data_IF_987753221301
#
_entry.id   IF_987753221301
#
_cell.length_a   1.000
_cell.length_b   1.000
_cell.length_c   1.000
_cell.angle_alpha   90.00
_cell.angle_beta   90.00
_cell.angle_gamma   90.00
#
_symmetry.space_group_name_H-M   'P 1'
#
loop_
_entity.id
_entity.type
_entity.pdbx_description
1 polymer ?
#
# COMPACT_ATOMS: atom_id res chain seq x y z
N UNK A 1 -31.33 5.54 -12.61
CA UNK A 1 -30.84 5.43 -11.34
C UNK A 1 -29.37 4.80 -11.48
N UNK A 2 -28.09 6.02 -11.26
CA UNK A 2 -26.64 4.67 -10.82
C UNK A 2 -26.36 3.93 -10.09
N UNK A 3 -26.49 2.60 -10.00
CA UNK A 3 -25.96 1.79 -9.63
C UNK A 3 -25.23 1.70 -8.67
N UNK A 4 -24.85 1.68 -7.64
CA UNK A 4 -23.18 1.89 -6.94
C UNK A 4 -23.29 0.28 -6.37
N UNK A 5 -21.70 0.12 -7.34
CA UNK A 5 -21.36 -1.50 -7.24
C UNK A 5 -19.71 -1.43 -5.84
N UNK A 6 -19.87 -1.72 -5.46
CA UNK A 6 -18.37 -2.40 -4.37
C UNK A 6 -17.10 -2.37 -5.72
N UNK A 7 -16.30 -1.77 -5.36
CA UNK A 7 -15.16 -2.06 -6.25
C UNK A 7 -14.50 -3.62 -5.97
N UNK A 8 -14.24 -3.96 -5.05
CA UNK A 8 -14.02 -5.26 -4.85
C UNK A 8 -15.02 -6.76 -5.53
N UNK A 9 -16.13 -5.80 -6.03
CA UNK A 9 -17.26 -6.77 -7.09
C UNK A 9 -16.62 -6.87 -8.80
N UNK A 10 -15.94 -5.52 -9.00
CA UNK A 10 -16.12 -5.25 -9.71
C UNK A 10 -14.78 -5.19 -10.72
N UNK A 11 -13.51 -4.96 -9.85
CA UNK A 11 -12.08 -4.98 -10.31
C UNK A 11 -11.52 -6.34 -9.31
N UNK A 12 -11.53 -7.31 -10.15
CA UNK A 12 -11.18 -8.69 -9.44
C UNK A 12 -9.63 -9.32 -9.97
N UNK A 13 -8.96 -8.23 -10.84
CA UNK A 13 -7.57 -8.77 -11.81
C UNK A 13 -6.74 -7.54 -12.07
N UNK A 14 -5.76 -7.71 -12.48
CA UNK A 14 -5.07 -6.75 -13.01
C UNK A 14 -5.65 -6.30 -14.45
N UNK A 15 -6.04 -7.60 -15.09
CA UNK A 15 -6.90 -7.61 -16.76
C UNK A 15 -8.18 -6.53 -16.71
N UNK A 16 -8.66 -6.84 -15.86
CA UNK A 16 -9.28 -5.61 -15.27
C UNK A 16 -9.42 -4.24 -15.35
N UNK A 17 -8.63 -3.95 -14.50
CA UNK A 17 -7.68 -2.62 -14.71
C UNK A 17 -6.89 -2.39 -16.18
N UNK A 18 -5.92 -2.99 -16.80
CA UNK A 18 -5.62 -2.89 -18.24
C UNK A 18 -6.73 -2.33 -19.08
N UNK A 19 -8.02 -3.24 -19.30
CA UNK A 19 -9.07 -3.42 -20.14
C UNK A 19 -10.06 -1.85 -19.77
N UNK A 20 -10.27 -1.48 -18.91
CA UNK A 20 -11.29 -0.40 -17.96
C UNK A 20 -10.57 0.97 -18.63
N UNK A 21 -9.07 0.86 -17.49
CA UNK A 21 -8.19 2.26 -17.28
C UNK A 21 -7.03 2.10 -17.55
N UNK A 22 -6.77 1.50 -19.19
CA UNK A 22 -5.81 1.64 -19.67
C UNK A 22 -3.95 1.63 -18.89
N UNK A 23 -4.33 0.71 -17.85
CA UNK A 23 -3.30 0.60 -17.19
C UNK A 23 -2.52 -0.42 -17.13
N UNK A 24 -1.04 -0.07 -17.53
CA UNK A 24 0.25 -1.25 -17.84
C UNK A 24 1.14 -1.48 -17.18
N UNK A 25 1.70 -2.55 -16.63
CA UNK A 25 3.27 -2.77 -16.03
C UNK A 25 4.11 -1.95 -16.76
N UNK A 26 4.65 -1.06 -16.28
CA UNK A 26 5.97 -0.46 -16.85
C UNK A 26 7.46 -1.46 -17.45
N UNK A 27 7.99 -1.01 -18.40
CA UNK A 27 8.90 -1.40 -19.20
C UNK A 27 9.88 -1.86 -19.13
N UNK A 28 10.03 0.01 -18.23
CA UNK A 28 11.78 0.03 -17.99
C UNK A 28 11.38 -0.27 -16.64
N UNK A 29 12.85 -1.07 -16.29
CA UNK A 29 13.23 -1.73 -14.76
C UNK A 29 13.61 -0.67 -13.90
N UNK A 30 14.17 0.38 -14.07
CA UNK A 30 13.91 1.71 -13.48
C UNK A 30 12.81 2.41 -13.03
N UNK A 31 11.42 2.37 -13.58
CA UNK A 31 10.61 2.54 -13.55
C UNK A 31 10.43 2.85 -11.29
N UNK A 32 10.41 1.89 -11.00
CA UNK A 32 10.01 1.97 -9.19
C UNK A 32 11.81 1.13 -9.06
N UNK A 33 12.71 2.03 -8.57
CA UNK A 33 13.77 1.94 -8.08
C UNK A 33 13.83 2.33 -6.61
N UNK A 34 13.13 3.20 -6.22
CA UNK A 34 13.24 3.81 -4.82
C UNK A 34 13.16 3.45 -3.83
N UNK A 35 12.35 1.85 -4.01
CA UNK A 35 12.86 1.22 -3.00
C UNK A 35 14.34 -0.06 -2.93
N UNK A 36 14.94 0.31 -3.70
CA UNK A 36 16.19 -0.18 -3.87
C UNK A 36 17.80 0.98 -3.10
N UNK A 37 17.44 2.02 -3.28
CA UNK A 37 18.07 3.02 -3.96
C UNK A 37 17.78 4.03 -2.42
N UNK A 38 18.66 5.02 -2.08
CA UNK A 38 18.96 5.31 -0.99
C UNK A 38 18.28 5.41 0.33
N UNK A 39 17.93 4.21 0.80
CA UNK A 39 17.66 3.64 1.89
C UNK A 39 18.40 4.54 3.39
N UNK A 40 17.58 4.96 4.23
CA UNK A 40 17.63 5.56 5.25
C UNK A 40 18.25 4.78 5.83
N UNK A 41 19.20 4.95 7.15
CA UNK A 41 19.79 3.92 8.07
C UNK A 41 18.53 4.12 9.14
N UNK A 42 18.21 2.90 9.73
CA UNK A 42 17.40 2.73 11.08
C UNK A 42 18.19 3.04 12.68
N UNK A 43 17.83 4.36 13.18
CA UNK A 43 18.43 4.22 14.47
C UNK A 43 18.18 3.20 15.54
N UNK A 44 18.97 3.40 16.78
CA UNK A 44 18.34 2.10 17.89
C UNK A 44 16.67 2.39 18.02
N UNK A 45 16.00 3.64 18.15
CA UNK A 45 14.69 3.11 18.93
C UNK A 45 14.05 2.85 17.37
N UNK A 46 14.18 2.62 15.99
CA UNK A 46 13.34 2.56 15.29
C UNK A 46 13.76 0.81 15.09
N UNK A 47 14.94 0.38 15.11
CA UNK A 47 15.79 -0.91 15.53
C UNK A 47 14.52 -1.62 16.52
N UNK A 48 14.56 -0.97 18.01
CA UNK A 48 14.12 -1.50 18.52
C UNK A 48 12.41 -1.91 18.80
N UNK A 49 12.00 -0.89 18.10
CA UNK A 49 10.36 -0.87 17.63
C UNK A 49 9.89 -1.77 16.76
N UNK A 50 10.79 -2.03 15.31
CA UNK A 50 10.76 -3.20 14.09
C UNK A 50 11.14 -4.44 15.73
N UNK A 51 12.01 -4.72 16.02
CA UNK A 51 12.09 -5.93 17.48
C UNK A 51 10.46 -6.17 18.09
N UNK A 52 10.05 -5.24 18.87
CA UNK A 52 9.03 -5.05 19.11
C UNK A 52 7.56 -5.60 18.33
N UNK A 53 7.41 -5.20 16.94
CA UNK A 53 6.48 -5.51 16.18
C UNK A 53 6.29 -7.06 15.81
N UNK A 54 7.60 -7.12 15.60
CA UNK A 54 7.67 -8.99 15.55
C UNK A 54 7.05 -9.58 16.56
N UNK A 55 7.95 -9.12 17.72
CA UNK A 55 7.48 -10.08 18.72
C UNK A 55 6.08 -10.30 19.39
N UNK A 56 5.46 -9.01 18.71
CA UNK A 56 4.06 -9.21 19.23
C UNK A 56 3.39 -9.50 18.08
N UNK A 57 3.54 -9.60 16.95
CA UNK A 57 3.19 -10.08 15.46
C UNK A 57 3.37 -11.99 15.79
N UNK A 58 3.96 -12.34 16.10
CA UNK A 58 4.66 -13.81 15.91
C UNK A 58 3.99 -13.94 17.83
N UNK A 59 3.57 -13.67 18.75
CA UNK A 59 3.08 -14.11 19.80
C UNK A 59 1.38 -14.23 19.46
N UNK A 60 0.98 -13.01 18.65
CA UNK A 60 -0.53 -13.41 18.20
C UNK A 60 -0.79 -14.37 17.41
N UNK A 61 0.05 -14.60 16.72
CA UNK A 61 0.37 -15.29 15.18
C UNK A 61 0.12 -16.41 15.62
N UNK A 62 0.58 -17.56 16.77
CA UNK A 62 0.55 -19.09 17.44
C UNK A 62 -1.00 -19.42 17.48
N UNK A 63 -1.36 -18.14 17.93
CA UNK A 63 -3.15 -18.82 17.76
C UNK A 63 -4.28 -19.16 16.94
N UNK A 64 -3.73 -18.43 15.85
CA UNK A 64 -4.17 -19.29 14.43
C UNK A 64 -4.40 -17.86 13.29
N UNK A 65 -5.23 -17.56 12.54
CA UNK A 65 -5.36 -16.66 11.33
C UNK A 65 -5.69 -15.07 12.22
N UNK A 66 -5.28 -14.11 11.45
CA UNK A 66 -5.13 -12.49 12.23
C UNK A 66 -5.70 -12.20 11.12
N UNK A 67 -7.17 -11.52 11.97
CA UNK A 67 -7.96 -10.67 10.71
C UNK A 67 -6.95 -9.42 10.81
N UNK A 68 -7.51 -8.54 9.25
CA UNK A 68 -7.33 -7.23 9.07
C UNK A 68 -6.92 -6.34 9.70
N UNK A 69 -7.79 -6.14 10.69
CA UNK A 69 -8.10 -5.27 11.76
C UNK A 69 -7.10 -5.31 12.39
N UNK A 70 -6.63 -6.90 13.11
CA UNK A 70 -5.49 -7.27 14.19
C UNK A 70 -4.34 -6.97 13.10
N UNK A 71 -4.56 -7.25 11.92
CA UNK A 71 -2.82 -6.44 11.25
C UNK A 71 -2.43 -5.50 11.33
N UNK A 72 -3.76 -4.25 11.58
CA UNK A 72 -3.52 -3.01 11.07
C UNK A 72 -3.23 -2.51 12.14
N UNK A 73 -4.13 -3.15 14.06
CA UNK A 73 -3.05 -2.65 15.16
C UNK A 73 -1.83 -3.09 15.28
N UNK A 74 -1.22 -4.46 14.84
CA UNK A 74 -0.18 -4.70 15.34
C UNK A 74 0.89 -4.80 14.48
N UNK A 75 1.00 -4.24 13.22
CA UNK A 75 1.89 -4.19 12.02
C UNK A 75 1.94 -2.85 11.61
N UNK A 76 0.67 -2.36 10.80
CA UNK A 76 0.32 -1.48 9.95
C UNK A 76 0.63 0.01 10.50
N UNK A 77 0.17 0.34 11.75
CA UNK A 77 -0.34 1.45 12.63
C UNK A 77 1.57 1.80 13.06
N UNK A 78 2.04 0.64 13.63
CA UNK A 78 3.10 0.45 14.26
C UNK A 78 4.20 1.09 13.18
N UNK A 79 4.20 0.73 12.32
CA UNK A 79 4.97 0.84 10.78
C UNK A 79 4.62 2.22 10.61
N UNK A 80 3.78 2.60 10.21
CA UNK A 80 3.22 4.46 10.16
C UNK A 80 4.05 4.92 10.89
N UNK A 81 3.85 4.30 12.18
CA UNK A 81 4.34 5.00 13.56
C UNK A 81 6.04 5.52 13.60
N UNK A 82 6.68 4.57 12.95
CA UNK A 82 8.16 4.55 13.30
C UNK A 82 8.34 5.09 12.06
N UNK A 83 8.08 5.38 11.15
CA UNK A 83 8.11 6.09 9.67
C UNK A 83 7.82 7.81 9.55
N UNK A 84 7.39 8.00 10.63
CA UNK A 84 7.19 9.26 11.02
C UNK A 84 5.63 10.17 10.44
N UNK A 85 5.15 9.01 10.11
CA UNK A 85 3.39 9.57 9.18
C UNK A 85 2.41 10.03 9.80
N UNK A 86 2.58 9.66 11.02
CA UNK A 86 1.57 9.86 12.29
C UNK A 86 2.10 11.71 12.31
N UNK A 87 3.19 11.93 12.39
CA UNK A 87 3.35 13.23 12.84
C UNK A 87 3.53 14.34 11.48
N UNK A 88 3.45 15.81 11.80
CA UNK A 88 3.48 16.64 10.77
C UNK A 88 4.41 16.09 9.85
N UNK A 89 4.45 16.69 8.62
CA UNK A 89 3.57 17.28 7.97
C UNK A 89 2.33 16.24 7.16
N UNK A 90 1.94 15.40 7.70
CA UNK A 90 1.29 14.08 7.01
C UNK A 90 0.35 13.64 7.86
N UNK A 91 -1.05 13.55 7.09
CA UNK A 91 -2.19 13.40 7.66
C UNK A 91 -2.79 12.00 7.38
N UNK A 92 -3.29 11.21 8.19
CA UNK A 92 -3.91 9.88 8.15
C UNK A 92 -5.19 9.67 8.14
N UNK A 93 -5.52 9.02 7.09
CA UNK A 93 -7.23 8.77 7.00
C UNK A 93 -7.79 7.28 7.03
N UNK A 94 -8.33 6.37 8.26
CA UNK A 94 -9.01 5.77 7.87
C UNK A 94 -9.61 4.88 8.93
N UNK A 95 -10.94 4.23 8.13
CA UNK A 95 -10.86 3.95 6.87
C UNK A 95 -10.95 5.87 6.03
N UNK A 96 -10.83 5.32 4.74
CA UNK A 96 -11.46 6.73 3.59
C UNK A 96 -12.10 6.15 2.41
N UNK A 97 -12.91 6.42 2.26
CA UNK A 97 -13.88 6.19 0.94
C UNK A 97 -13.47 7.05 0.01
N UNK A 98 -13.62 6.08 -1.28
CA UNK A 98 -13.24 7.04 -2.48
C UNK A 98 -14.70 6.52 -3.24
N UNK A 99 -15.14 7.23 -4.47
CA UNK A 99 -15.63 6.68 -6.01
C UNK A 99 -14.75 6.63 -6.94
N UNK A 100 -14.82 5.54 -7.27
CA UNK A 100 -14.16 5.70 -9.31
C UNK A 100 -15.20 5.44 -9.67
N UNK A 101 -15.23 6.61 -10.76
CA UNK A 101 -15.92 6.57 -11.49
C UNK A 101 -15.05 5.95 -12.84
N UNK A 102 -15.70 4.65 -13.03
CA UNK A 102 -15.24 4.10 -14.83
C UNK A 102 -16.61 4.39 -15.78
N UNK A 103 -15.76 4.54 -17.24
CA UNK A 103 -16.72 4.60 -18.24
C UNK A 103 -17.59 3.78 -18.63
N UNK A 104 -18.23 3.24 -17.77
CA UNK A 104 -19.20 2.16 -18.44
C UNK A 104 -20.75 3.23 -17.87
N UNK A 105 -21.81 3.02 -18.68
CA UNK A 105 -22.73 3.54 -18.41
C UNK A 105 -23.70 3.46 -17.29
N UNK A 106 -23.37 4.34 -16.47
CA UNK A 106 -24.52 4.28 -15.43
C UNK A 106 -23.56 3.49 -13.78
N UNK A 107 -22.58 3.41 -13.64
CA UNK A 107 -22.05 3.09 -12.62
C UNK A 107 -21.04 3.60 -12.00
N UNK A 108 -21.41 4.14 -10.79
CA UNK A 108 -20.25 4.46 -9.63
C UNK A 108 -19.62 3.32 -8.77
N UNK A 109 -18.45 3.18 -8.36
CA UNK A 109 -17.99 2.19 -7.75
C UNK A 109 -17.20 2.76 -6.58
N UNK A 110 -17.76 1.90 -5.19
CA UNK A 110 -17.82 2.24 -4.12
C UNK A 110 -16.34 1.60 -3.50
N UNK A 111 -15.53 2.05 -2.81
CA UNK A 111 -14.85 1.35 -1.79
C UNK A 111 -14.11 2.13 -0.46
N UNK A 112 -13.81 1.39 0.05
CA UNK A 112 -12.67 1.76 1.33
C UNK A 112 -11.14 1.10 1.19
N UNK A 113 -10.18 2.63 1.48
CA UNK A 113 -9.04 2.25 1.66
C UNK A 113 -9.16 2.09 2.92
N UNK A 114 -8.28 1.32 3.68
CA UNK A 114 -7.53 0.97 4.72
C UNK A 114 -6.85 1.71 5.76
N UNK A 115 -6.06 2.52 4.74
CA UNK A 115 -5.34 3.37 5.27
C UNK A 115 -4.22 4.54 4.10
N UNK A 116 -4.93 5.79 4.08
CA UNK A 116 -4.40 6.64 3.35
C UNK A 116 -3.72 7.51 4.02
N UNK A 117 -2.25 7.66 3.95
CA UNK A 117 -1.27 8.86 4.22
C UNK A 117 -1.19 10.21 3.50
N UNK A 118 -1.41 11.17 3.28
CA UNK A 118 -1.51 12.05 2.62
C UNK A 118 -0.88 13.50 3.16
N UNK A 119 0.11 13.93 2.37
CA UNK A 119 0.65 15.27 2.34
C UNK A 119 0.45 16.22 1.51
N UNK A 120 -0.25 17.65 1.65
CA UNK A 120 -0.56 17.71 0.27
C UNK A 120 -1.28 17.50 -0.94
N UNK A 121 -1.00 16.09 -1.35
CA UNK A 121 -1.28 15.08 -2.48
C UNK A 121 -1.46 13.99 -1.85
N UNK A 122 -1.83 12.72 -2.26
CA UNK A 122 -2.15 11.54 -2.24
C UNK A 122 -1.23 10.98 -3.00
N UNK A 123 -0.85 9.95 -1.63
CA UNK A 123 0.79 9.47 -1.99
C UNK A 123 1.10 8.41 -1.55
N UNK A 124 0.24 7.77 -0.29
CA UNK A 124 0.49 6.03 0.28
C UNK A 124 -0.50 5.66 0.36
N UNK A 125 -1.02 4.37 -0.27
CA UNK A 125 -2.27 3.61 0.30
C UNK A 125 -1.77 2.33 1.12
N UNK A 126 -2.39 1.51 1.66
CA UNK A 126 -1.81 0.43 2.31
C UNK A 126 -3.41 -0.11 2.39
N UNK A 127 -3.40 -1.01 1.64
CA UNK A 127 -3.93 -2.29 1.11
C UNK A 127 -4.22 -3.41 2.29
N UNK A 128 -4.52 -3.98 3.56
CA UNK A 128 -4.60 -5.12 4.13
C UNK A 128 -5.37 -6.01 3.59
N UNK A 129 -4.61 -7.68 3.90
CA UNK A 129 -5.63 -8.91 4.17
C UNK A 129 -5.19 -9.35 5.06
N UNK A 130 -6.55 -10.69 5.67
CA UNK A 130 -5.94 -11.59 6.80
C UNK A 130 -4.80 -12.41 6.24
N UNK A 131 -3.90 -13.04 7.04
CA UNK A 131 -2.70 -14.02 6.82
C UNK A 131 -3.01 -14.86 5.82
N UNK A 132 -4.45 -15.46 6.05
CA UNK A 132 -4.32 -16.54 4.82
C UNK A 132 -4.78 -16.37 3.51
N UNK A 133 -4.62 -14.96 3.17
CA UNK A 133 -4.69 -14.57 2.16
C UNK A 133 -3.40 -13.66 1.32
N UNK A 134 -3.12 -14.74 -0.25
CA UNK A 134 -1.75 -14.55 -0.64
C UNK A 134 -1.86 -12.76 -0.48
N UNK A 135 -0.54 -12.05 -0.21
CA UNK A 135 -0.55 -10.63 -0.47
C UNK A 135 -0.75 -10.03 -1.75
N UNK A 136 -0.46 -10.54 -2.98
CA UNK A 136 -0.58 -10.72 -4.47
C UNK A 136 -2.30 -9.92 -4.89
N UNK A 137 -3.26 -10.61 -4.16
CA UNK A 137 -4.47 -10.71 -4.29
C UNK A 137 -5.57 -9.50 -4.16
N UNK A 138 -4.22 -8.12 -3.50
CA UNK A 138 -4.67 -7.03 -2.87
C UNK A 138 -4.07 -6.08 -4.13
N UNK A 139 -2.99 -6.64 -4.85
CA UNK A 139 -2.60 -5.69 -6.13
C UNK A 139 -3.62 -4.73 -6.91
N UNK A 140 -4.90 -5.64 -7.57
CA UNK A 140 -5.95 -4.93 -8.03
C UNK A 140 -6.15 -3.86 -7.49
N UNK A 141 -7.06 -4.41 -6.33
CA UNK A 141 -7.50 -3.19 -5.52
C UNK A 141 -7.20 -2.25 -4.98
N UNK A 142 -5.63 -1.96 -4.76
CA UNK A 142 -5.01 -1.38 -4.36
C UNK A 142 -4.48 -0.42 -5.28
N UNK A 143 -4.24 -0.85 -6.77
CA UNK A 143 -3.87 -0.24 -7.97
C UNK A 143 -5.32 0.64 -8.30
N UNK A 144 -6.48 0.00 -8.00
CA UNK A 144 -7.63 0.35 -8.59
C UNK A 144 -7.95 2.23 -7.35
N UNK A 145 -7.73 2.31 -6.20
CA UNK A 145 -7.39 3.13 -5.11
C UNK A 145 -6.88 3.93 -5.42
N UNK A 146 -5.68 3.65 -5.89
CA UNK A 146 -4.38 4.79 -6.47
C UNK A 146 -4.68 5.65 -8.07
N UNK A 147 -5.29 4.49 -8.62
CA UNK A 147 -6.42 5.31 -9.79
C UNK A 147 -6.71 6.60 -9.61
N UNK A 148 -7.58 6.74 -8.67
CA UNK A 148 -8.37 7.79 -7.97
C UNK A 148 -8.36 8.80 -7.28
N UNK A 149 -6.43 9.00 -7.39
CA UNK A 149 -5.70 10.04 -7.26
C UNK A 149 -5.94 11.47 -7.85
N UNK A 150 -6.63 12.71 -7.02
CA UNK A 150 -6.53 13.63 -8.20
C UNK A 150 -5.65 14.22 -8.41
N UNK A 151 -4.01 14.11 -8.07
CA UNK A 151 -2.70 14.45 -8.65
C UNK A 151 -2.27 13.48 -9.77
N UNK A 152 -2.22 13.96 -11.03
CA UNK A 152 -1.22 13.34 -11.81
C UNK A 152 -0.29 13.40 -12.70
N UNK A 153 0.38 14.23 -11.95
CA UNK A 153 1.62 14.82 -12.09
C UNK A 153 2.63 14.40 -11.64
N UNK A 154 2.14 13.56 -10.06
CA UNK A 154 3.32 13.05 -9.38
C UNK A 154 3.03 12.01 -9.14
N UNK A 155 3.66 10.57 -9.12
CA UNK A 155 3.63 8.90 -8.68
C UNK A 155 2.89 9.03 -7.43
N UNK A 156 2.59 7.97 -7.42
CA UNK A 156 1.78 7.90 -6.53
C UNK A 156 2.14 6.11 -5.42
N UNK A 157 2.62 6.21 -4.69
CA UNK A 157 2.71 4.72 -3.92
C UNK A 157 1.70 4.33 -2.87
N UNK A 158 1.94 3.00 -2.94
CA UNK A 158 1.31 1.75 -2.08
C UNK A 158 2.05 0.76 -1.20
N UNK A 159 1.32 0.41 -0.54
CA UNK A 159 1.84 -1.01 -0.09
C UNK A 159 0.63 -2.06 0.07
N UNK A 160 0.81 -2.70 -0.25
CA UNK A 160 -0.08 -4.05 -0.16
C UNK A 160 0.47 -5.17 1.74
N UNK A 161 -0.53 -5.80 1.95
CA UNK A 161 0.48 -6.81 3.51
C UNK A 161 -1.02 -7.28 3.92
N UNK A 162 -0.31 -8.41 4.18
CA UNK A 162 -1.19 -9.72 4.80
C UNK A 162 -0.80 -9.84 6.59
N UNK A 163 0.44 -9.17 6.54
CA UNK A 163 1.05 -9.02 8.09
C UNK A 163 2.12 -10.36 7.72
N UNK A 164 2.45 -11.37 6.89
CA UNK A 164 3.06 -11.77 6.64
C UNK A 164 4.09 -11.74 5.88
N UNK A 165 3.43 -10.76 4.66
CA UNK A 165 4.11 -10.30 3.79
C UNK A 165 4.30 -9.06 3.29
N UNK A 166 4.67 -8.41 2.48
CA UNK A 166 5.01 -6.66 1.97
C UNK A 166 5.13 -6.75 1.08
N UNK A 167 4.18 -5.98 -0.15
CA UNK A 167 4.79 -5.50 -1.69
C UNK A 167 4.42 -4.01 -1.35
N UNK A 168 5.84 -3.00 -2.16
CA UNK A 168 5.73 -2.07 -2.60
C UNK A 168 4.92 -1.50 -4.29
N UNK A 169 4.54 -0.35 -4.33
CA UNK A 169 3.63 -0.25 -5.68
C UNK A 169 4.14 0.91 -5.86
N UNK A 170 4.39 1.48 -7.08
CA UNK A 170 4.64 2.91 -8.08
C UNK A 170 3.56 3.04 -8.91
N UNK A 171 2.53 4.05 -9.15
CA UNK A 171 1.74 4.36 -10.10
C UNK A 171 2.33 5.29 -10.31
N UNK A 172 2.37 5.80 -12.14
CA UNK A 172 2.91 6.93 -12.94
C UNK A 172 1.33 7.46 -13.48
N UNK A 173 0.03 8.35 -13.51
CA UNK A 173 -0.44 8.40 -14.44
C UNK A 173 -0.60 9.55 -15.27
N UNK A 174 0.14 8.75 -15.79
CA UNK A 174 0.32 9.87 -17.63
C UNK A 174 -1.29 9.58 -18.52
N UNK A 175 -0.77 10.00 -19.45
CA UNK A 175 -1.86 9.32 -20.96
C UNK A 175 -1.98 8.13 -21.22
N UNK A 176 -0.84 7.63 -20.51
CA UNK A 176 -1.00 6.09 -20.10
C UNK A 176 -0.21 5.60 -19.05
N UNK A 177 -1.16 5.13 -18.24
CA UNK A 177 -1.20 4.50 -16.47
C UNK A 177 -0.20 3.53 -16.35
N UNK A 178 1.08 3.86 -15.90
CA UNK A 178 2.00 2.89 -15.54
C UNK A 178 2.11 2.35 -14.44
N UNK A 179 2.69 0.96 -13.43
CA UNK A 179 2.64 0.42 -12.40
C UNK A 179 3.65 -0.33 -12.58
N UNK A 180 4.75 -0.75 -11.34
CA UNK A 180 5.36 -1.80 -11.20
C UNK A 180 5.32 -1.50 -9.52
N UNK A 181 6.06 -2.78 -9.48
CA UNK A 181 6.06 -3.66 -7.75
C UNK A 181 7.55 -3.81 -7.56
N UNK A 182 7.79 -3.51 -6.16
CA UNK A 182 8.82 -4.06 -5.77
C UNK A 182 8.87 -5.80 -5.64
N UNK A 183 10.02 -6.28 -5.28
CA UNK A 183 9.60 -8.07 -4.51
C UNK A 183 9.31 -7.85 -3.11
N UNK A 184 8.32 -9.47 -2.90
CA UNK A 184 8.27 -9.28 -1.92
C UNK A 184 9.03 -9.45 -0.62
N UNK A 185 8.15 -8.79 0.09
CA UNK A 185 9.50 -8.35 1.84
C UNK A 185 8.64 -9.72 2.69
N UNK A 186 9.12 -10.07 3.83
CA UNK A 186 8.92 -11.31 4.39
C UNK A 186 9.09 -11.20 5.43
N UNK A 187 8.35 -11.38 6.64
CA UNK A 187 8.59 -11.96 8.07
C UNK A 187 8.82 -12.95 8.52
N UNK A 188 9.14 -13.87 8.02
CA UNK A 188 8.95 -15.29 7.84
C UNK A 188 10.50 -15.65 7.89
N UNK A 189 10.54 -17.10 8.41
CA UNK A 189 10.95 -16.89 9.60
C UNK A 189 12.61 -17.12 9.76
N UNK A 190 13.67 -16.60 8.80
CA UNK A 190 14.85 -15.77 9.47
C UNK A 190 15.28 -14.77 8.24
N UNK A 191 14.06 -14.27 7.66
CA UNK A 191 14.36 -13.15 6.86
C UNK A 191 13.26 -11.88 7.54
N UNK A 192 14.18 -11.05 8.65
CA UNK A 192 13.67 -9.70 9.41
C UNK A 192 13.31 -8.92 8.34
N UNK A 193 13.13 -8.77 6.96
CA UNK A 193 12.95 -7.70 5.94
C UNK A 193 11.75 -6.31 6.65
N UNK A 194 11.54 -7.11 7.87
CA UNK A 194 10.72 -5.36 8.05
C UNK A 194 11.40 -4.27 8.68
N UNK A 195 13.13 -4.20 8.67
CA UNK A 195 13.81 -3.21 8.59
C UNK A 195 13.95 -2.20 7.34
N UNK A 196 13.89 -3.39 6.25
CA UNK A 196 13.66 -2.98 4.89
C UNK A 196 12.39 -2.28 4.63
N UNK A 197 11.42 -2.67 5.00
CA UNK A 197 10.02 -2.23 5.33
C UNK A 197 10.12 -0.88 5.77
N UNK A 198 10.29 -0.41 6.71
CA UNK A 198 10.68 0.37 7.46
C UNK A 198 11.58 1.43 6.65
N UNK A 199 12.45 1.34 6.36
CA UNK A 199 13.58 1.86 5.15
C UNK A 199 12.95 2.97 4.23
N UNK A 200 12.03 1.31 3.33
CA UNK A 200 11.36 1.79 2.11
C UNK A 200 10.36 2.76 2.35
N UNK A 201 9.15 2.72 3.60
CA UNK A 201 8.45 3.55 4.15
C UNK A 201 8.84 5.37 4.59
N UNK A 202 9.97 4.84 5.01
CA UNK A 202 11.08 6.63 5.49
C UNK A 202 11.10 7.44 3.95
N UNK A 203 11.52 6.29 3.30
CA UNK A 203 12.19 6.93 2.04
C UNK A 203 11.16 7.29 0.96
N UNK A 204 10.05 6.87 0.33
CA UNK A 204 8.83 6.91 0.26
C UNK A 204 8.67 8.20 0.83
N UNK A 205 8.30 8.13 1.99
CA UNK A 205 7.92 9.96 2.90
C UNK A 205 8.44 11.00 2.76
N UNK A 206 9.63 10.83 2.67
CA UNK A 206 10.97 11.81 1.87
C UNK A 206 10.52 12.33 0.53
N UNK A 207 10.38 11.56 -0.64
CA UNK A 207 9.88 11.66 -1.28
C UNK A 207 8.55 12.59 -1.57
N UNK A 208 7.85 12.19 -0.57
CA UNK A 208 6.43 12.72 -0.59
C UNK A 208 6.41 14.65 -0.51
N UNK A 209 7.80 14.65 0.36
CA UNK A 209 7.80 16.38 1.45
C UNK A 209 8.72 17.11 -0.14
N UNK A 210 9.66 16.01 -0.68
CA UNK A 210 10.33 17.29 -1.75
C UNK A 210 9.75 17.33 -2.92
#
# INVERSE_FOLDING_TARGET
MVSTVGITDTIKSLSDLQTRCNLHQAEDENFFNEWLTDLPQLNPQEQSGITRIKRRYDYHRVDGLLLEGTINLLVVSPLLELAGFLDSPYRICSPYGINLEIEEPEATIRGFIDVVVQEKLWIFVVESKRNSIPVITAIPQLLAYMLTTPHRDKSVFGMATNGDEFIFIKLAITDKPEYDLSRTFSLFPRRHELAEVLQILKRLGELMIA
#
